data_IF_787791342115
#
_entry.id   IF_787791342115
#
_cell.length_a   1.000
_cell.length_b   1.000
_cell.length_c   1.000
_cell.angle_alpha   90.00
_cell.angle_beta   90.00
_cell.angle_gamma   90.00
#
_symmetry.space_group_name_H-M   'P 1'
#
loop_
_entity.id
_entity.type
_entity.pdbx_description
1 polymer ?
#
# COMPACT_ATOMS: atom_id res chain seq x y z
N UNK A 1 -21.57 -22.35 11.26
CA UNK A 1 -20.79 -20.80 11.66
C UNK A 1 -20.26 -20.60 10.63
N UNK A 2 -20.68 -19.62 9.81
CA UNK A 2 -19.80 -18.45 8.52
C UNK A 2 -19.86 -17.73 9.34
N UNK A 3 -18.66 -16.84 9.82
CA UNK A 3 -18.86 -15.14 10.04
C UNK A 3 -18.89 -14.40 8.84
N UNK A 4 -19.23 -13.46 9.01
CA UNK A 4 -20.13 -12.76 7.76
C UNK A 4 -18.88 -11.89 7.10
N UNK A 5 -18.11 -12.55 6.39
CA UNK A 5 -16.66 -11.61 5.91
C UNK A 5 -17.44 -10.66 4.49
N UNK A 6 -18.34 -10.22 5.06
CA UNK A 6 -18.84 -10.22 2.91
C UNK A 6 -19.15 -8.59 3.66
N UNK A 7 -19.27 -8.11 4.48
CA UNK A 7 -19.84 -6.86 5.05
C UNK A 7 -18.70 -5.21 4.68
N UNK A 8 -19.17 -4.86 3.57
CA UNK A 8 -18.04 -3.43 3.03
C UNK A 8 -18.10 -2.68 4.23
N UNK A 9 -19.42 -2.03 4.60
CA UNK A 9 -19.29 -1.66 6.00
C UNK A 9 -18.35 -1.95 7.56
N UNK A 10 -18.38 -3.11 7.97
CA UNK A 10 -17.41 -3.36 8.51
C UNK A 10 -15.74 -2.95 8.17
N UNK A 11 -14.86 -3.30 7.03
CA UNK A 11 -14.28 -2.55 6.47
C UNK A 11 -13.34 -1.20 6.54
N UNK A 12 -15.00 -0.63 5.93
CA UNK A 12 -14.74 0.65 6.33
C UNK A 12 -14.55 1.58 7.50
N UNK A 13 -15.57 0.52 8.33
CA UNK A 13 -15.66 1.37 9.57
C UNK A 13 -14.23 0.70 10.18
N UNK A 14 -13.39 -0.08 10.13
CA UNK A 14 -12.56 -0.46 10.56
C UNK A 14 -10.94 0.20 10.11
N UNK A 15 -11.18 0.79 8.66
CA UNK A 15 -10.17 1.48 8.51
C UNK A 15 -10.53 2.63 8.70
N UNK A 16 -11.87 3.55 9.23
CA UNK A 16 -12.08 5.04 10.05
C UNK A 16 -11.60 4.65 11.18
N UNK A 17 -12.09 3.77 11.72
CA UNK A 17 -10.93 3.33 13.12
C UNK A 17 -9.92 3.15 13.62
N UNK A 18 -8.86 2.78 12.40
CA UNK A 18 -7.64 2.39 12.69
C UNK A 18 -7.16 3.40 13.89
N UNK A 19 -6.36 3.23 15.00
CA UNK A 19 -5.48 4.31 15.96
C UNK A 19 -4.09 4.75 15.49
N UNK A 20 -4.17 4.11 13.82
CA UNK A 20 -2.90 4.27 13.20
C UNK A 20 -3.08 4.80 11.58
N UNK A 21 -2.57 5.73 11.28
CA UNK A 21 -3.11 6.33 10.09
C UNK A 21 -2.44 5.86 9.06
N UNK A 22 -3.39 5.29 8.10
CA UNK A 22 -2.94 4.62 6.73
C UNK A 22 -1.54 5.44 5.96
N UNK A 23 -0.97 4.68 6.19
CA UNK A 23 0.50 5.35 4.85
C UNK A 23 0.49 4.61 3.62
N UNK A 24 -0.99 3.96 3.46
CA UNK A 24 -0.84 3.74 1.64
C UNK A 24 -0.60 4.62 0.68
N UNK A 25 -0.94 5.86 1.12
CA UNK A 25 -0.56 6.77 -0.53
C UNK A 25 1.12 7.28 -0.05
N UNK A 26 1.26 6.40 0.74
CA UNK A 26 3.61 6.65 0.63
C UNK A 26 4.07 5.50 0.08
N UNK A 27 3.27 4.66 -0.54
CA UNK A 27 4.04 4.12 -1.43
C UNK A 27 3.25 3.67 -2.75
N UNK A 28 3.92 2.84 -3.96
CA UNK A 28 3.40 2.69 -5.17
C UNK A 28 2.84 1.02 -4.82
N UNK A 29 1.56 1.25 -5.22
CA UNK A 29 0.98 0.02 -5.26
C UNK A 29 0.52 -0.16 -6.82
N UNK A 30 1.12 -1.76 -7.48
CA UNK A 30 0.92 -1.61 -8.63
C UNK A 30 -0.71 -1.93 -9.17
N UNK A 31 -1.02 -1.31 -10.62
CA UNK A 31 -2.43 -1.82 -10.75
C UNK A 31 -3.01 -3.13 -10.85
N UNK A 32 -3.95 -3.43 -10.64
CA UNK A 32 -4.52 -4.76 -11.45
C UNK A 32 -4.59 -4.77 -12.49
N UNK A 33 -4.33 -6.03 -13.41
CA UNK A 33 -4.04 -6.67 -14.75
C UNK A 33 -5.69 -6.11 -15.10
N UNK A 34 -5.51 -5.86 -15.97
CA UNK A 34 -7.00 -5.90 -16.70
C UNK A 34 -8.12 -4.85 -16.08
N UNK A 35 -7.50 -4.18 -14.91
CA UNK A 35 -8.35 -2.42 -14.74
C UNK A 35 -9.75 -3.21 -14.01
N UNK A 36 -9.55 -4.62 -13.60
CA UNK A 36 -11.00 -4.90 -13.03
C UNK A 36 -11.42 -4.50 -11.56
N UNK A 37 -9.60 -4.27 -10.61
CA UNK A 37 -10.10 -3.39 -9.62
C UNK A 37 -8.78 -1.90 -9.72
N UNK A 38 -8.69 -1.03 -9.43
CA UNK A 38 -7.45 -0.32 -9.24
C UNK A 38 -6.23 -0.55 -9.10
N UNK A 39 -6.07 -1.61 -7.84
CA UNK A 39 -4.82 -1.62 -7.59
C UNK A 39 -4.52 -3.35 -7.11
N UNK A 40 -3.99 -4.18 -6.49
CA UNK A 40 -3.64 -5.23 -6.26
C UNK A 40 -3.74 -5.13 -5.08
N UNK A 41 -4.35 -6.17 -3.99
CA UNK A 41 -4.27 -6.62 -2.68
C UNK A 41 -2.63 -7.02 -2.24
N UNK A 42 -2.01 -6.45 -2.08
CA UNK A 42 -0.55 -7.30 -2.03
C UNK A 42 0.05 -7.35 -0.66
N UNK A 43 -0.21 -8.70 -0.30
CA UNK A 43 0.15 -9.10 0.76
C UNK A 43 1.33 -9.82 0.91
N UNK A 44 2.12 -9.31 0.02
CA UNK A 44 3.75 -9.83 -0.34
C UNK A 44 5.16 -9.30 0.07
N UNK A 45 4.40 -8.03 1.34
CA UNK A 45 5.20 -7.05 1.36
C UNK A 45 6.56 -7.52 2.65
N UNK A 46 6.21 -8.73 2.75
CA UNK A 46 7.21 -9.65 4.29
C UNK A 46 8.55 -10.31 3.49
N UNK A 47 8.25 -10.22 1.48
CA UNK A 47 9.42 -10.98 1.02
C UNK A 47 9.87 -9.68 0.19
N UNK A 48 8.95 -8.98 -0.27
CA UNK A 48 9.31 -7.75 -0.92
C UNK A 48 8.75 -6.57 -0.33
N UNK A 49 9.03 -5.55 0.01
CA UNK A 49 8.07 -4.42 0.05
C UNK A 49 7.82 -3.46 -0.95
N UNK A 50 6.72 -3.23 -1.01
CA UNK A 50 6.45 -1.84 -2.02
C UNK A 50 7.42 -0.51 -2.02
N UNK A 51 7.52 -0.25 -3.08
CA UNK A 51 8.43 1.16 -2.92
C UNK A 51 7.89 1.97 -2.66
N UNK A 52 8.09 2.52 -1.58
CA UNK A 52 8.03 4.20 -1.13
C UNK A 52 8.13 5.15 -2.04
N UNK A 53 7.49 6.26 -2.41
CA UNK A 53 7.60 7.15 -3.23
C UNK A 53 8.71 8.04 -3.19
N UNK A 54 9.06 8.02 -1.85
CA UNK A 54 10.15 9.20 -1.41
C UNK A 54 11.54 8.20 -2.00
N UNK A 55 11.46 6.93 -2.72
CA UNK A 55 12.95 6.46 -2.86
C UNK A 55 13.92 6.84 -3.95
N UNK A 56 13.01 7.04 -4.65
CA UNK A 56 13.62 8.03 -6.29
C UNK A 56 14.87 9.07 -5.69
N UNK A 57 13.72 10.00 -4.60
CA UNK A 57 14.35 11.43 -4.11
C UNK A 57 15.68 11.02 -3.26
N UNK A 58 15.18 10.08 -2.47
CA UNK A 58 16.67 9.49 -1.71
C UNK A 58 18.09 8.90 -2.60
N UNK A 59 17.24 8.39 -3.19
CA UNK A 59 18.45 7.69 -4.16
C UNK A 59 19.43 8.91 -5.05
N UNK A 60 18.99 9.72 -5.63
CA UNK A 60 18.94 10.96 -6.55
C UNK A 60 20.44 11.69 -5.18
N UNK A 61 19.58 11.96 -3.91
CA UNK A 61 20.42 12.61 -3.17
C UNK A 61 21.88 11.73 -2.85
N UNK A 62 21.80 10.93 -2.46
CA UNK A 62 23.08 9.95 -2.47
C UNK A 62 24.11 9.75 -3.89
N UNK A 63 23.55 9.54 -4.72
CA UNK A 63 24.03 10.09 -5.49
C UNK A 63 24.78 11.22 -6.27
N UNK A 64 24.07 12.31 -5.73
CA UNK A 64 24.49 14.10 -6.21
C UNK A 64 25.69 13.91 -4.71
N UNK A 65 25.63 13.28 -4.06
CA UNK A 65 26.50 13.84 -2.82
C UNK A 65 27.92 12.93 -3.34
N UNK A 66 27.90 11.92 -4.19
CA UNK A 66 29.36 10.97 -4.18
C UNK A 66 29.69 11.53 -5.46
N UNK A 67 28.98 12.63 -6.21
CA UNK A 67 30.17 13.33 -7.80
C UNK A 67 30.89 14.40 -7.03
#
# INVERSE_FOLDING_TARGET
>A
MRARYDDVAEAEHLESTDPVPSKRDAFVVPPWPGGRMAEWAYFAGNSLGLQPRTARAAIERELGEWG
#
